data_IF_523668610178
#
_entry.id   IF_523668610178
#
_cell.length_a   1.000
_cell.length_b   1.000
_cell.length_c   1.000
_cell.angle_alpha   90.00
_cell.angle_beta   90.00
_cell.angle_gamma   90.00
#
_symmetry.space_group_name_H-M   'P 1'
#
loop_
_entity.id
_entity.type
_entity.pdbx_description
1 polymer ?
2 polymer ?
3 non-polymer ?
4 water ?
#
loop_
_entity_poly.entity_id
_entity_poly.type
_entity_poly.pdbx_seq_one_letter_code
_entity_poly.pdbx_strand_id
2 'polyribonucleotide' 'AGCGAAUUCGCUU' ?
#
# COMPACT_ATOMS: atom_id res chain seq x y z
N UNK A 3 19.89 -14.54 -23.24
CA UNK A 3 20.51 -14.45 -21.92
C UNK A 3 19.57 -14.94 -20.83
N UNK A 4 20.06 -15.85 -19.97
CA UNK A 4 19.28 -16.55 -18.95
C UNK A 4 19.01 -15.69 -17.72
N UNK A 5 17.96 -16.03 -16.97
CA UNK A 5 17.49 -15.20 -15.86
C UNK A 5 17.63 -15.83 -14.49
N UNK A 6 17.77 -15.00 -13.46
CA UNK A 6 17.75 -15.48 -12.08
C UNK A 6 16.62 -14.81 -11.35
N UNK A 7 15.96 -15.56 -10.48
CA UNK A 7 14.83 -15.05 -9.73
C UNK A 7 15.09 -15.23 -8.23
N UNK A 8 14.98 -14.15 -7.46
CA UNK A 8 15.19 -14.21 -6.01
C UNK A 8 13.95 -13.81 -5.24
N UNK A 9 13.71 -14.47 -4.12
CA UNK A 9 12.64 -14.03 -3.22
C UNK A 9 13.22 -13.19 -2.10
N UNK A 10 12.68 -11.99 -1.94
CA UNK A 10 12.98 -11.18 -0.74
C UNK A 10 12.13 -11.66 0.44
N UNK A 11 12.69 -12.56 1.23
CA UNK A 11 11.97 -13.08 2.37
C UNK A 11 11.88 -12.08 3.51
N UNK A 12 10.67 -11.90 4.03
CA UNK A 12 10.41 -10.99 5.14
C UNK A 12 9.70 -11.70 6.28
N UNK A 13 10.29 -11.65 7.46
CA UNK A 13 9.64 -12.18 8.65
C UNK A 13 9.77 -11.24 9.83
N UNK A 14 8.65 -10.93 10.47
CA UNK A 14 8.64 -10.01 11.60
C UNK A 14 9.17 -10.76 12.80
N UNK A 15 10.46 -10.65 13.01
CA UNK A 15 11.14 -11.43 14.04
C UNK A 15 11.06 -10.82 15.44
N UNK A 16 11.07 -9.48 15.53
CA UNK A 16 10.74 -8.79 16.79
C UNK A 16 9.65 -7.74 16.64
N UNK A 17 8.39 -8.13 16.90
CA UNK A 17 7.28 -7.18 16.79
C UNK A 17 7.46 -6.07 17.81
N UNK A 18 7.00 -4.88 17.45
CA UNK A 18 7.11 -3.70 18.29
C UNK A 18 6.51 -3.97 19.65
N UNK A 19 7.25 -3.64 20.71
CA UNK A 19 6.71 -3.78 22.07
C UNK A 19 5.64 -2.72 22.31
N UNK A 20 4.65 -3.05 23.13
CA UNK A 20 3.55 -2.14 23.43
C UNK A 20 3.98 -0.76 23.95
N UNK A 21 5.10 -0.71 24.65
CA UNK A 21 5.63 0.53 25.18
C UNK A 21 6.41 1.36 24.16
N UNK A 22 6.44 0.92 22.91
CA UNK A 22 7.00 1.75 21.85
C UNK A 22 5.94 2.04 20.78
N UNK A 23 4.79 1.41 20.88
CA UNK A 23 3.73 1.66 19.91
C UNK A 23 2.92 2.90 20.30
N UNK A 24 3.60 4.04 20.32
CA UNK A 24 3.05 5.33 20.71
C UNK A 24 1.82 5.74 19.90
N UNK A 25 1.90 5.55 18.59
CA UNK A 25 0.79 5.86 17.71
C UNK A 25 -0.32 4.78 17.79
N UNK A 26 -0.15 3.82 18.71
CA UNK A 26 -1.12 2.75 18.97
C UNK A 26 -1.60 2.05 17.71
N UNK A 27 -0.66 1.58 16.92
CA UNK A 27 -0.96 0.96 15.64
C UNK A 27 -1.14 -0.54 15.77
N UNK A 28 -1.92 -1.10 14.87
CA UNK A 28 -1.99 -2.54 14.72
C UNK A 28 -0.69 -2.97 14.05
N UNK A 29 -0.19 -4.16 14.40
CA UNK A 29 1.06 -4.66 13.83
C UNK A 29 0.79 -5.67 12.72
N UNK A 30 1.45 -5.49 11.57
CA UNK A 30 1.19 -6.34 10.40
C UNK A 30 2.43 -7.10 10.01
N UNK A 31 2.55 -8.36 10.46
CA UNK A 31 3.68 -9.20 10.03
C UNK A 31 3.62 -9.54 8.54
N UNK A 32 4.72 -9.35 7.80
CA UNK A 32 4.67 -9.59 6.35
C UNK A 32 4.37 -11.06 6.01
N UNK A 33 4.84 -11.97 6.84
CA UNK A 33 4.62 -13.38 6.57
C UNK A 33 3.15 -13.82 6.59
N UNK A 34 2.22 -12.92 6.88
CA UNK A 34 0.81 -13.31 6.99
C UNK A 34 0.09 -13.21 5.65
N UNK A 35 0.76 -12.64 4.67
CA UNK A 35 0.21 -12.58 3.33
C UNK A 35 1.23 -13.17 2.35
N UNK A 36 0.76 -14.02 1.44
CA UNK A 36 1.66 -14.72 0.53
C UNK A 36 2.32 -13.82 -0.51
N UNK A 37 1.56 -12.89 -1.08
CA UNK A 37 2.12 -11.99 -2.09
C UNK A 37 3.23 -11.13 -1.52
N UNK A 38 4.34 -11.04 -2.25
CA UNK A 38 5.52 -10.33 -1.77
C UNK A 38 6.45 -9.91 -2.92
N UNK A 39 7.67 -9.47 -2.59
CA UNK A 39 8.54 -9.00 -3.65
C UNK A 39 9.71 -9.94 -3.97
N UNK A 40 10.19 -9.82 -5.20
CA UNK A 40 11.32 -10.59 -5.66
C UNK A 40 12.22 -9.79 -6.56
N UNK A 41 13.37 -10.38 -6.89
CA UNK A 41 14.29 -9.71 -7.78
C UNK A 41 14.64 -10.57 -8.99
N UNK A 42 14.57 -9.95 -10.15
CA UNK A 42 14.94 -10.59 -11.40
C UNK A 42 16.25 -9.99 -11.93
N UNK A 43 17.26 -10.84 -12.10
CA UNK A 43 18.55 -10.40 -12.61
C UNK A 43 19.06 -11.25 -13.77
N UNK A 44 20.12 -10.75 -14.39
CA UNK A 44 20.76 -11.43 -15.50
C UNK A 44 22.03 -12.13 -15.00
N UNK A 45 22.44 -11.80 -13.77
CA UNK A 45 23.62 -12.40 -13.13
C UNK A 45 23.29 -12.76 -11.66
N UNK A 46 24.06 -13.66 -11.04
CA UNK A 46 23.69 -14.04 -9.67
C UNK A 46 23.98 -12.98 -8.61
N UNK A 47 23.33 -13.15 -7.47
CA UNK A 47 23.58 -12.32 -6.31
C UNK A 47 24.37 -13.19 -5.37
N UNK A 48 25.51 -12.68 -4.89
CA UNK A 48 26.32 -13.48 -3.98
C UNK A 48 25.56 -13.68 -2.69
N UNK A 49 25.76 -14.82 -2.04
CA UNK A 49 25.20 -15.07 -0.71
C UNK A 49 25.28 -13.82 0.16
N UNK A 50 24.18 -13.52 0.84
CA UNK A 50 24.09 -12.32 1.63
C UNK A 50 23.40 -12.63 2.96
N UNK A 51 24.05 -12.25 4.06
CA UNK A 51 23.56 -12.68 5.36
C UNK A 51 22.25 -12.00 5.70
N UNK A 52 21.41 -12.69 6.48
CA UNK A 52 20.14 -12.16 6.94
C UNK A 52 20.36 -10.84 7.65
N UNK A 53 19.51 -9.85 7.36
CA UNK A 53 19.64 -8.55 8.01
C UNK A 53 18.28 -7.90 8.35
N UNK A 54 18.26 -7.03 9.36
CA UNK A 54 17.02 -6.35 9.80
C UNK A 54 16.67 -5.07 9.04
N UNK A 55 15.41 -4.91 8.68
CA UNK A 55 14.84 -3.59 8.46
C UNK A 55 13.87 -3.27 9.60
N UNK A 56 13.83 -2.02 10.02
CA UNK A 56 13.01 -1.60 11.16
C UNK A 56 11.80 -0.84 10.68
N UNK A 57 10.64 -1.47 10.83
CA UNK A 57 9.43 -0.96 10.25
C UNK A 57 8.45 -0.64 11.36
N UNK A 58 7.32 -0.08 10.98
CA UNK A 58 6.29 0.28 11.91
C UNK A 58 5.77 -0.88 12.73
N UNK A 59 5.79 -2.10 12.17
CA UNK A 59 5.29 -3.24 12.93
C UNK A 59 6.35 -3.87 13.84
N UNK A 60 7.59 -3.41 13.74
CA UNK A 60 8.70 -3.98 14.50
C UNK A 60 9.87 -4.36 13.61
N UNK A 61 10.76 -5.20 14.12
CA UNK A 61 11.92 -5.62 13.34
C UNK A 61 11.62 -6.82 12.42
N UNK A 62 11.84 -6.61 11.13
CA UNK A 62 11.59 -7.61 10.11
C UNK A 62 12.92 -8.14 9.60
N UNK A 63 13.11 -9.45 9.66
CA UNK A 63 14.34 -10.05 9.16
C UNK A 63 14.22 -10.28 7.65
N UNK A 64 15.22 -9.78 6.92
CA UNK A 64 15.26 -9.88 5.48
C UNK A 64 16.22 -10.96 5.04
N UNK A 65 15.78 -11.81 4.12
CA UNK A 65 16.64 -12.84 3.55
C UNK A 65 16.44 -12.87 2.05
N UNK A 66 17.53 -13.00 1.32
CA UNK A 66 17.46 -13.15 -0.12
C UNK A 66 17.75 -14.59 -0.49
N UNK A 67 16.79 -15.25 -1.14
CA UNK A 67 16.91 -16.66 -1.44
C UNK A 67 16.49 -16.93 -2.88
N UNK A 68 17.23 -17.80 -3.55
CA UNK A 68 16.98 -18.14 -4.95
C UNK A 68 15.71 -18.97 -5.15
N UNK A 69 14.83 -18.51 -6.04
CA UNK A 69 13.59 -19.22 -6.33
C UNK A 69 13.66 -20.03 -7.61
N UNK A 70 14.42 -19.53 -8.58
CA UNK A 70 14.43 -20.06 -9.93
C UNK A 70 15.64 -19.53 -10.71
N UNK A 71 16.19 -20.36 -11.59
CA UNK A 71 17.32 -19.96 -12.43
C UNK A 71 17.28 -20.64 -13.79
N UNK A 72 18.01 -20.09 -14.75
CA UNK A 72 18.17 -20.71 -16.05
C UNK A 72 16.92 -20.77 -16.92
N UNK A 73 16.07 -19.77 -16.81
CA UNK A 73 14.88 -19.72 -17.66
C UNK A 73 14.94 -18.49 -18.55
N UNK A 74 14.03 -18.41 -19.51
CA UNK A 74 13.93 -17.26 -20.38
C UNK A 74 12.56 -16.60 -20.19
N UNK A 75 12.50 -15.32 -20.52
CA UNK A 75 11.22 -14.65 -20.59
C UNK A 75 11.15 -13.93 -21.92
N UNK A 76 9.95 -13.83 -22.47
CA UNK A 76 9.72 -13.13 -23.72
C UNK A 76 10.02 -11.65 -23.60
N UNK A 77 10.20 -11.00 -24.72
CA UNK A 77 10.38 -9.55 -24.75
C UNK A 77 9.20 -8.88 -24.05
N UNK A 78 8.01 -9.32 -24.42
CA UNK A 78 6.78 -8.78 -23.87
C UNK A 78 6.76 -8.80 -22.33
N UNK A 79 7.07 -9.95 -21.74
CA UNK A 79 7.07 -10.08 -20.28
C UNK A 79 8.15 -9.25 -19.60
N UNK A 80 9.32 -9.18 -20.21
CA UNK A 80 10.41 -8.37 -19.69
C UNK A 80 10.00 -6.90 -19.67
N UNK A 81 9.35 -6.47 -20.76
CA UNK A 81 8.81 -5.13 -20.87
C UNK A 81 7.79 -4.83 -19.76
N UNK A 82 6.89 -5.78 -19.55
CA UNK A 82 5.86 -5.63 -18.55
C UNK A 82 6.50 -5.51 -17.17
N UNK A 83 7.51 -6.33 -16.93
CA UNK A 83 8.17 -6.33 -15.63
C UNK A 83 8.91 -5.01 -15.44
N UNK A 84 9.51 -4.55 -16.50
CA UNK A 84 10.23 -3.32 -16.44
C UNK A 84 9.32 -2.17 -16.13
N UNK A 85 8.10 -2.23 -16.61
CA UNK A 85 7.15 -1.18 -16.36
C UNK A 85 6.69 -1.15 -14.93
N UNK A 86 6.59 -2.31 -14.33
CA UNK A 86 6.09 -2.40 -12.99
C UNK A 86 7.13 -2.05 -12.00
N UNK A 87 8.36 -2.23 -12.38
CA UNK A 87 9.48 -1.86 -11.59
C UNK A 87 9.45 -0.38 -11.44
N UNK A 88 9.46 0.28 -12.57
CA UNK A 88 9.38 1.73 -12.63
C UNK A 88 8.14 2.26 -11.92
N UNK A 89 7.01 1.58 -12.10
CA UNK A 89 5.78 1.96 -11.42
C UNK A 89 5.97 1.93 -9.88
N UNK A 90 6.51 0.84 -9.38
CA UNK A 90 6.77 0.69 -7.96
C UNK A 90 7.60 1.84 -7.43
N UNK A 91 8.64 2.23 -8.16
CA UNK A 91 9.55 3.22 -7.62
C UNK A 91 9.12 4.64 -7.86
N UNK A 92 8.54 4.90 -9.02
CA UNK A 92 8.18 6.25 -9.38
C UNK A 92 6.81 6.58 -8.85
N UNK A 93 5.89 5.64 -9.02
CA UNK A 93 4.50 5.91 -8.72
C UNK A 93 4.09 5.53 -7.30
N UNK A 94 4.70 4.50 -6.72
CA UNK A 94 4.31 4.10 -5.39
C UNK A 94 5.20 4.72 -4.32
N UNK A 95 6.50 4.59 -4.49
CA UNK A 95 7.44 5.14 -3.51
C UNK A 95 7.76 6.60 -3.79
N UNK A 96 7.56 7.02 -5.05
CA UNK A 96 7.94 8.35 -5.52
C UNK A 96 9.44 8.67 -5.40
N UNK A 97 10.27 7.89 -6.10
CA UNK A 97 11.72 8.00 -5.99
C UNK A 97 12.43 8.46 -7.26
N UNK A 98 13.75 8.58 -7.14
CA UNK A 98 14.63 8.86 -8.27
C UNK A 98 16.10 8.55 -7.98
N UNK A 113 18.23 -5.64 -10.90
CA UNK A 113 17.71 -5.01 -12.12
C UNK A 113 16.20 -4.79 -12.07
N UNK A 114 15.41 -5.84 -11.96
CA UNK A 114 13.97 -5.64 -11.78
C UNK A 114 13.43 -6.20 -10.48
N UNK A 115 12.64 -5.35 -9.83
CA UNK A 115 11.84 -5.77 -8.70
C UNK A 115 10.45 -6.12 -9.22
N UNK A 116 9.87 -7.17 -8.68
CA UNK A 116 8.61 -7.63 -9.19
C UNK A 116 7.91 -8.44 -8.13
N UNK A 117 6.57 -8.54 -8.21
CA UNK A 117 5.76 -9.30 -7.27
C UNK A 117 5.76 -10.80 -7.49
N UNK A 118 5.92 -11.54 -6.39
CA UNK A 118 5.77 -12.97 -6.39
C UNK A 118 4.53 -13.36 -5.63
N UNK A 119 3.99 -14.53 -5.95
CA UNK A 119 2.92 -15.12 -5.17
C UNK A 119 2.99 -16.63 -5.26
N UNK A 120 2.14 -17.30 -4.50
CA UNK A 120 2.12 -18.75 -4.54
C UNK A 120 1.29 -19.20 -5.72
N UNK A 121 1.74 -20.28 -6.36
CA UNK A 121 0.97 -20.94 -7.41
C UNK A 121 -0.06 -21.79 -6.70
N UNK A 122 -1.25 -21.92 -7.30
CA UNK A 122 -2.36 -22.68 -6.72
C UNK A 122 -1.95 -23.85 -5.82
N UNK A 123 -0.89 -24.56 -6.20
CA UNK A 123 -0.29 -25.56 -5.35
C UNK A 123 0.36 -24.92 -4.13
N UNK A 125 2.40 -23.64 -2.13
CA UNK A 125 3.62 -23.52 -1.33
C UNK A 125 4.76 -22.79 -2.05
N UNK A 126 4.78 -22.89 -3.40
CA UNK A 126 5.89 -22.37 -4.21
C UNK A 126 5.66 -20.95 -4.79
N UNK A 127 6.63 -20.08 -4.60
CA UNK A 127 6.51 -18.70 -5.05
C UNK A 127 7.00 -18.54 -6.49
N UNK A 128 6.23 -17.82 -7.31
CA UNK A 128 6.61 -17.54 -8.68
C UNK A 128 6.15 -16.15 -9.08
N UNK A 129 6.50 -15.72 -10.28
CA UNK A 129 6.19 -14.39 -10.74
C UNK A 129 4.68 -14.20 -10.81
N UNK A 130 4.17 -13.19 -10.14
CA UNK A 130 2.74 -12.97 -10.11
C UNK A 130 2.34 -12.15 -11.33
N UNK A 131 2.20 -12.83 -12.47
CA UNK A 131 1.87 -12.12 -13.71
C UNK A 131 0.46 -11.52 -13.66
N UNK A 132 -0.48 -12.25 -13.08
CA UNK A 132 -1.87 -11.82 -13.07
C UNK A 132 -2.02 -10.49 -12.34
N UNK A 133 -1.32 -10.37 -11.20
CA UNK A 133 -1.35 -9.13 -10.44
C UNK A 133 -0.82 -7.96 -11.27
N UNK A 134 0.31 -8.18 -11.93
CA UNK A 134 0.93 -7.16 -12.79
C UNK A 134 0.00 -6.70 -13.90
N UNK A 135 -0.74 -7.63 -14.48
CA UNK A 135 -1.73 -7.30 -15.49
C UNK A 135 -2.91 -6.56 -14.88
N UNK A 136 -3.29 -6.95 -13.67
CA UNK A 136 -4.36 -6.21 -12.97
C UNK A 136 -4.00 -4.76 -12.70
N UNK A 137 -2.77 -4.51 -12.24
CA UNK A 137 -2.30 -3.14 -12.01
C UNK A 137 -2.41 -2.35 -13.29
N UNK A 138 -1.89 -2.91 -14.38
CA UNK A 138 -1.94 -2.24 -15.68
C UNK A 138 -3.36 -1.94 -16.10
N UNK A 139 -4.25 -2.95 -15.98
CA UNK A 139 -5.65 -2.76 -16.32
C UNK A 139 -6.25 -1.60 -15.52
N UNK A 140 -6.03 -1.62 -14.21
CA UNK A 140 -6.50 -0.57 -13.33
C UNK A 140 -5.99 0.79 -13.79
N UNK A 141 -4.71 0.84 -14.09
CA UNK A 141 -4.09 2.07 -14.54
C UNK A 141 -4.62 2.48 -15.91
N UNK A 142 -4.92 1.52 -16.77
CA UNK A 142 -5.46 1.84 -18.08
C UNK A 142 -6.98 2.09 -18.01
N UNK A 143 -7.50 2.09 -16.79
CA UNK A 143 -8.93 2.27 -16.55
C UNK A 143 -9.77 1.16 -17.17
N UNK A 144 -9.22 -0.06 -17.20
CA UNK A 144 -9.94 -1.23 -17.71
C UNK A 144 -10.44 -2.12 -16.60
N UNK A 145 -11.73 -2.49 -16.66
CA UNK A 145 -12.30 -3.40 -15.69
C UNK A 145 -12.56 -2.75 -14.35
N UNK A 146 -12.97 -1.49 -14.38
CA UNK A 146 -13.20 -0.71 -13.17
C UNK A 146 -14.68 -0.43 -12.91
N UNK A 147 -15.17 -0.75 -11.71
CA UNK A 147 -16.57 -0.54 -11.29
C UNK A 147 -16.99 0.93 -11.28
N UNK A 148 -18.29 1.21 -11.32
CA UNK A 148 -18.77 2.59 -11.34
C UNK A 148 -18.40 3.42 -10.11
N UNK A 149 -18.17 4.71 -10.31
CA UNK A 149 -18.11 5.68 -9.22
C UNK A 149 -19.14 6.76 -9.49
N UNK A 150 -20.08 6.46 -10.38
CA UNK A 150 -21.19 7.33 -10.65
C UNK A 150 -22.30 7.01 -9.66
N UNK A 151 -22.17 7.53 -8.45
CA UNK A 151 -23.19 7.33 -7.42
C UNK A 151 -24.30 8.35 -7.58
N UNK A 152 -25.55 7.88 -7.52
CA UNK A 152 -26.73 8.73 -7.53
C UNK A 152 -27.75 8.19 -6.53
N UNK A 153 -28.87 8.88 -6.33
CA UNK A 153 -29.97 8.36 -5.50
C UNK A 153 -30.50 7.01 -6.03
N UNK A 154 -30.46 6.82 -7.34
CA UNK A 154 -30.99 5.60 -7.95
C UNK A 154 -30.00 4.44 -7.82
N UNK A 155 -28.71 4.74 -7.90
CA UNK A 155 -27.66 3.75 -7.73
C UNK A 155 -26.63 4.24 -6.73
N UNK A 156 -26.98 4.22 -5.44
CA UNK A 156 -26.13 4.74 -4.36
C UNK A 156 -24.85 3.98 -4.09
N UNK A 157 -23.92 4.64 -3.43
CA UNK A 157 -22.69 4.02 -2.98
C UNK A 157 -23.00 2.94 -1.95
N UNK A 158 -22.34 1.81 -2.12
CA UNK A 158 -22.55 0.68 -1.23
C UNK A 158 -21.24 0.41 -0.53
N UNK A 159 -21.26 0.48 0.79
CA UNK A 159 -20.08 0.22 1.58
C UNK A 159 -19.91 -1.26 1.84
N UNK A 160 -18.75 -1.79 1.48
CA UNK A 160 -18.44 -3.21 1.69
C UNK A 160 -17.20 -3.32 2.56
N UNK A 161 -17.38 -3.84 3.77
CA UNK A 161 -16.32 -3.81 4.77
C UNK A 161 -15.05 -4.56 4.31
N UNK A 162 -15.22 -5.67 3.58
CA UNK A 162 -14.06 -6.44 3.10
C UNK A 162 -13.17 -5.64 2.15
N UNK A 163 -13.71 -4.62 1.51
CA UNK A 163 -12.90 -3.86 0.58
C UNK A 163 -12.08 -2.81 1.31
N UNK A 164 -12.28 -2.68 2.61
CA UNK A 164 -11.52 -1.71 3.39
C UNK A 164 -10.70 -2.38 4.50
N UNK A 165 -10.34 -3.64 4.27
CA UNK A 165 -9.46 -4.34 5.19
C UNK A 165 -8.02 -4.04 4.79
N UNK A 166 -7.61 -4.61 3.67
CA UNK A 166 -6.24 -4.50 3.19
C UNK A 166 -6.08 -3.30 2.26
N UNK A 167 -6.69 -2.17 2.62
CA UNK A 167 -6.77 -1.06 1.69
C UNK A 167 -5.87 0.14 1.97
N UNK A 168 -5.33 0.66 0.87
CA UNK A 168 -4.74 1.97 0.82
C UNK A 168 -5.77 2.84 0.12
N UNK A 169 -6.01 4.02 0.65
CA UNK A 169 -7.02 4.92 0.09
C UNK A 169 -6.48 6.30 -0.23
N UNK A 170 -7.14 6.95 -1.17
CA UNK A 170 -6.75 8.26 -1.64
C UNK A 170 -7.99 9.12 -1.76
N UNK A 171 -8.04 10.24 -1.03
CA UNK A 171 -9.14 11.17 -1.31
C UNK A 171 -9.08 11.64 -2.75
N UNK A 172 -10.17 11.46 -3.48
CA UNK A 172 -10.23 11.80 -4.90
C UNK A 172 -10.28 13.30 -5.14
N UNK A 173 -10.96 13.99 -4.23
CA UNK A 173 -11.48 15.33 -4.47
C UNK A 173 -10.46 16.45 -4.28
N UNK A 174 -9.19 16.09 -4.07
CA UNK A 174 -8.17 17.12 -3.95
C UNK A 174 -6.81 16.58 -4.34
N UNK A 175 -5.88 17.49 -4.61
CA UNK A 175 -4.50 17.16 -4.91
C UNK A 175 -4.40 16.22 -6.09
N UNK A 176 -4.93 16.67 -7.22
CA UNK A 176 -4.99 15.84 -8.42
C UNK A 176 -3.58 15.51 -8.89
N UNK A 177 -2.69 16.47 -8.77
CA UNK A 177 -1.28 16.25 -9.10
C UNK A 177 -0.59 15.23 -8.18
N UNK A 178 -0.63 15.47 -6.88
CA UNK A 178 0.12 14.65 -5.92
C UNK A 178 -0.75 14.06 -4.81
N UNK A 179 -1.62 13.10 -5.15
CA UNK A 179 -2.58 12.51 -4.21
C UNK A 179 -1.92 11.98 -2.95
N UNK A 180 -2.52 12.24 -1.79
CA UNK A 180 -2.00 11.73 -0.53
C UNK A 180 -2.58 10.33 -0.33
N UNK A 181 -1.84 9.44 0.32
CA UNK A 181 -2.29 8.05 0.47
C UNK A 181 -2.36 7.59 1.91
N UNK A 182 -3.39 6.82 2.24
CA UNK A 182 -3.58 6.38 3.61
C UNK A 182 -3.88 4.89 3.75
N UNK A 183 -3.39 4.30 4.84
CA UNK A 183 -3.89 3.02 5.26
C UNK A 183 -5.16 3.29 6.03
N UNK A 184 -6.12 2.39 5.91
CA UNK A 184 -7.28 2.42 6.76
C UNK A 184 -6.84 1.90 8.11
N UNK A 185 -6.76 2.80 9.08
CA UNK A 185 -6.33 2.46 10.43
C UNK A 185 -7.49 1.83 11.19
N UNK A 186 -8.69 2.34 10.95
CA UNK A 186 -9.87 1.88 11.66
C UNK A 186 -11.18 2.23 10.95
N UNK A 187 -12.18 1.36 11.12
CA UNK A 187 -13.53 1.61 10.61
C UNK A 187 -14.45 2.01 11.75
N UNK A 188 -14.92 3.25 11.72
CA UNK A 188 -15.77 3.76 12.78
C UNK A 188 -17.24 3.47 12.53
N UNK A 189 -17.68 2.28 12.93
CA UNK A 189 -19.05 1.84 12.66
C UNK A 189 -20.11 2.66 13.37
N UNK A 190 -19.70 3.49 14.34
CA UNK A 190 -20.66 4.29 15.08
C UNK A 190 -20.70 5.75 14.63
N UNK A 191 -20.01 6.03 13.54
CA UNK A 191 -20.09 7.35 12.93
C UNK A 191 -20.70 7.22 11.55
N UNK A 192 -21.29 8.32 11.08
CA UNK A 192 -21.83 8.37 9.73
C UNK A 192 -21.60 9.78 9.23
N UNK A 193 -21.78 10.02 7.92
CA UNK A 193 -21.63 11.40 7.43
C UNK A 193 -22.46 12.45 8.17
N UNK A 194 -23.46 12.01 8.94
CA UNK A 194 -24.31 12.93 9.69
C UNK A 194 -23.77 13.21 11.08
N UNK A 195 -22.72 12.52 11.46
CA UNK A 195 -22.07 12.76 12.73
C UNK A 195 -21.53 14.19 12.78
N UNK A 196 -21.30 14.68 13.99
CA UNK A 196 -20.82 16.05 14.15
C UNK A 196 -19.40 16.26 13.67
N UNK A 197 -19.20 17.39 13.00
CA UNK A 197 -17.91 17.76 12.46
C UNK A 197 -17.06 18.42 13.52
N UNK A 198 -15.78 18.00 13.60
CA UNK A 198 -14.82 18.39 14.64
C UNK A 198 -14.46 19.87 14.62
N UNK A 199 -14.75 20.55 13.52
CA UNK A 199 -14.52 21.98 13.47
C UNK A 199 -15.86 22.70 13.52
N UNK A 200 -15.98 23.69 14.43
CA UNK A 200 -17.20 24.44 14.70
C UNK A 200 -17.90 25.00 13.46
N UNK A 201 -17.13 25.45 12.47
CA UNK A 201 -17.68 26.12 11.29
C UNK A 201 -18.55 25.24 10.38
N UNK A 202 -18.68 23.96 10.73
CA UNK A 202 -19.57 23.03 10.05
C UNK A 202 -20.25 22.10 11.06
N UNK A 203 -21.47 21.67 10.74
CA UNK A 203 -22.24 20.85 11.67
C UNK A 203 -22.06 19.35 11.42
N UNK A 204 -21.91 18.94 10.16
CA UNK A 204 -21.62 17.54 9.84
C UNK A 204 -20.59 17.40 8.73
N UNK A 205 -20.02 16.21 8.63
CA UNK A 205 -19.21 15.84 7.47
C UNK A 205 -19.93 16.13 6.16
N UNK A 206 -21.18 15.69 6.05
CA UNK A 206 -21.96 15.95 4.85
C UNK A 206 -21.96 17.43 4.49
N UNK A 207 -22.21 18.29 5.48
CA UNK A 207 -22.24 19.74 5.24
C UNK A 207 -20.88 20.27 4.78
N UNK A 208 -19.82 19.77 5.42
CA UNK A 208 -18.46 20.13 5.04
C UNK A 208 -18.16 19.88 3.56
N UNK A 209 -18.34 18.64 3.13
CA UNK A 209 -17.97 18.26 1.77
C UNK A 209 -18.85 18.91 0.72
N UNK A 210 -20.12 19.12 1.07
CA UNK A 210 -21.00 19.85 0.20
C UNK A 210 -20.52 21.30 0.11
N UNK A 211 -20.21 21.90 1.26
CA UNK A 211 -19.82 23.30 1.28
C UNK A 211 -18.44 23.52 0.69
N UNK A 212 -17.47 22.75 1.19
CA UNK A 212 -16.09 22.94 0.80
C UNK A 212 -15.80 22.44 -0.61
N UNK A 213 -16.49 21.40 -1.05
CA UNK A 213 -16.14 20.79 -2.32
C UNK A 213 -17.30 20.58 -3.27
N UNK A 214 -18.51 20.94 -2.85
CA UNK A 214 -19.73 20.61 -3.61
C UNK A 214 -19.87 19.14 -3.94
N UNK A 215 -19.59 18.31 -2.95
CA UNK A 215 -19.74 16.88 -3.08
C UNK A 215 -21.03 16.45 -2.40
N UNK A 216 -21.81 15.67 -3.12
CA UNK A 216 -23.03 15.10 -2.58
C UNK A 216 -22.73 13.72 -2.05
N UNK A 217 -23.51 13.25 -1.10
CA UNK A 217 -23.36 11.88 -0.61
C UNK A 217 -24.67 11.15 -0.79
N UNK A 218 -24.59 9.91 -1.25
CA UNK A 218 -25.77 9.12 -1.57
C UNK A 218 -26.02 8.08 -0.48
N UNK A 219 -25.03 7.86 0.37
CA UNK A 219 -25.13 6.90 1.44
C UNK A 219 -24.83 7.56 2.77
N UNK A 220 -25.86 7.79 3.57
CA UNK A 220 -25.71 8.54 4.82
C UNK A 220 -25.61 7.68 6.08
N UNK A 221 -25.53 6.37 5.89
CA UNK A 221 -25.36 5.46 7.02
C UNK A 221 -24.00 4.78 7.01
N UNK A 222 -23.18 5.10 6.00
CA UNK A 222 -21.87 4.47 5.90
C UNK A 222 -20.97 4.80 7.08
N UNK A 223 -20.07 3.89 7.43
CA UNK A 223 -19.08 4.20 8.48
C UNK A 223 -18.13 5.28 8.00
N UNK A 224 -17.42 5.92 8.92
CA UNK A 224 -16.30 6.76 8.53
C UNK A 224 -15.00 6.01 8.80
N UNK A 225 -13.91 6.52 8.22
CA UNK A 225 -12.63 5.83 8.26
C UNK A 225 -11.62 6.62 9.04
N UNK A 226 -10.85 5.91 9.88
CA UNK A 226 -9.71 6.51 10.55
C UNK A 226 -8.50 6.13 9.71
N UNK A 227 -7.61 7.08 9.47
CA UNK A 227 -6.52 6.85 8.55
C UNK A 227 -5.16 6.88 9.22
N UNK A 228 -4.14 6.52 8.46
CA UNK A 228 -2.76 6.54 8.91
C UNK A 228 -1.95 6.70 7.64
N UNK A 229 -1.23 7.80 7.50
CA UNK A 229 -0.52 8.14 6.27
C UNK A 229 0.51 7.07 5.91
N UNK A 230 0.59 6.72 4.62
CA UNK A 230 1.65 5.86 4.15
C UNK A 230 2.95 6.62 4.27
N UNK A 231 3.98 5.96 4.83
CA UNK A 231 5.18 6.69 5.22
C UNK A 231 5.97 7.15 4.03
N UNK A 232 7.13 7.71 4.32
CA UNK A 232 8.01 8.19 3.28
C UNK A 232 9.43 7.91 3.72
N UNK A 233 9.58 7.44 4.97
CA UNK A 233 10.89 7.22 5.59
C UNK A 233 11.75 6.28 4.75
N UNK A 234 12.81 6.85 4.17
CA UNK A 234 13.60 6.15 3.17
C UNK A 234 14.49 5.05 3.77
N UNK A 235 15.29 5.41 4.77
CA UNK A 235 16.18 4.45 5.38
C UNK A 235 15.57 3.75 6.59
N UNK A 236 15.37 2.45 6.46
CA UNK A 236 14.85 1.63 7.56
C UNK A 236 15.90 0.67 8.11
N UNK A 237 17.16 0.86 7.75
CA UNK A 237 18.23 -0.02 8.21
C UNK A 237 18.58 0.26 9.66
N UNK A 238 18.34 1.49 10.11
CA UNK A 238 18.56 1.88 11.48
C UNK A 238 17.22 2.11 12.18
N UNK A 239 17.15 1.76 13.48
CA UNK A 239 15.97 2.01 14.34
C UNK A 239 15.77 3.50 14.69
N UNK A 240 14.85 3.79 15.60
CA UNK A 240 14.49 5.16 15.99
C UNK A 240 15.47 5.78 16.98
N UNK A 257 6.17 23.22 13.44
CA UNK A 257 5.62 23.13 12.09
C UNK A 257 5.34 21.69 11.69
N UNK A 258 6.41 20.90 11.55
CA UNK A 258 6.28 19.48 11.22
C UNK A 258 5.62 18.71 12.37
N UNK A 259 5.63 19.33 13.55
CA UNK A 259 5.02 18.73 14.74
C UNK A 259 3.51 18.94 14.73
N UNK A 260 3.07 20.12 14.31
CA UNK A 260 1.65 20.38 14.22
C UNK A 260 1.04 19.53 13.12
N UNK A 261 1.74 19.41 12.00
CA UNK A 261 1.19 18.64 10.89
C UNK A 261 1.04 17.16 11.19
N UNK A 262 2.15 16.50 11.56
CA UNK A 262 2.15 15.06 11.85
C UNK A 262 1.04 14.73 12.84
N UNK A 263 0.83 15.63 13.79
CA UNK A 263 -0.30 15.53 14.70
C UNK A 263 -1.61 15.45 13.92
N UNK A 264 -2.05 16.59 13.41
CA UNK A 264 -3.33 16.72 12.69
C UNK A 264 -3.55 15.66 11.61
N UNK A 265 -2.45 15.31 10.93
CA UNK A 265 -2.48 14.44 9.75
C UNK A 265 -3.32 13.18 9.93
N UNK A 266 -3.06 12.44 11.01
CA UNK A 266 -3.79 11.22 11.28
C UNK A 266 -5.09 11.40 12.04
N UNK A 267 -5.39 12.63 12.42
CA UNK A 267 -6.67 12.91 13.06
C UNK A 267 -7.79 13.04 12.04
N UNK A 268 -7.40 13.14 10.77
CA UNK A 268 -8.34 13.21 9.66
C UNK A 268 -9.27 11.99 9.64
N UNK A 269 -10.54 12.23 9.33
CA UNK A 269 -11.51 11.16 9.20
C UNK A 269 -12.09 11.23 7.80
N UNK A 270 -12.01 10.12 7.07
CA UNK A 270 -12.43 10.15 5.67
C UNK A 270 -13.73 9.41 5.43
N UNK A 271 -14.45 9.84 4.40
CA UNK A 271 -15.69 9.20 3.98
C UNK A 271 -15.42 8.24 2.83
N UNK A 272 -15.79 6.96 3.01
CA UNK A 272 -15.53 5.93 1.99
C UNK A 272 -15.98 6.33 0.59
N UNK A 273 -17.19 6.86 0.46
CA UNK A 273 -17.76 7.19 -0.84
C UNK A 273 -16.89 8.22 -1.59
N UNK A 274 -16.09 8.97 -0.85
CA UNK A 274 -15.24 9.99 -1.45
C UNK A 274 -13.80 9.52 -1.70
N UNK A 275 -13.50 8.26 -1.40
CA UNK A 275 -12.11 7.81 -1.49
C UNK A 275 -11.96 6.63 -2.40
N UNK A 276 -10.93 6.70 -3.24
CA UNK A 276 -10.56 5.60 -4.10
C UNK A 276 -9.76 4.60 -3.31
N UNK A 277 -9.93 3.34 -3.67
CA UNK A 277 -9.08 2.27 -3.16
C UNK A 277 -7.99 1.98 -4.18
N UNK A 278 -6.73 2.23 -3.82
CA UNK A 278 -5.62 1.95 -4.71
C UNK A 278 -5.53 0.47 -5.07
N UNK A 279 -5.14 0.13 -6.32
CA UNK A 279 -5.12 -1.28 -6.72
C UNK A 279 -4.04 -2.08 -6.00
N UNK A 280 -3.08 -1.42 -5.38
CA UNK A 280 -2.11 -2.12 -4.55
C UNK A 280 -2.65 -2.31 -3.15
N UNK A 281 -2.81 -3.56 -2.72
CA UNK A 281 -3.24 -3.85 -1.34
C UNK A 281 -2.27 -3.27 -0.32
N UNK A 282 -2.75 -2.96 0.89
CA UNK A 282 -1.91 -2.41 1.95
C UNK A 282 -0.86 -3.40 2.42
N UNK A 283 -1.21 -4.68 2.43
CA UNK A 283 -0.29 -5.76 2.83
C UNK A 283 0.99 -5.69 2.01
N UNK A 284 0.86 -5.38 0.71
CA UNK A 284 2.00 -5.33 -0.20
C UNK A 284 2.66 -3.96 -0.14
N UNK A 285 1.85 -2.95 0.10
CA UNK A 285 2.37 -1.58 0.22
C UNK A 285 3.37 -1.50 1.39
N UNK A 286 3.05 -2.14 2.51
CA UNK A 286 3.97 -2.19 3.66
C UNK A 286 5.28 -2.85 3.31
N UNK A 287 5.24 -3.90 2.49
CA UNK A 287 6.49 -4.52 2.04
C UNK A 287 7.27 -3.61 1.08
N UNK A 288 6.56 -2.92 0.20
CA UNK A 288 7.20 -2.06 -0.79
C UNK A 288 8.03 -0.93 -0.20
N UNK A 289 7.57 -0.33 0.89
CA UNK A 289 8.34 0.79 1.46
C UNK A 289 9.69 0.34 2.04
N UNK A 290 9.90 -0.96 2.11
CA UNK A 290 11.16 -1.53 2.55
C UNK A 290 12.17 -1.68 1.44
N UNK A 291 11.68 -1.65 0.21
CA UNK A 291 12.55 -1.91 -0.95
C UNK A 291 13.79 -1.02 -1.04
N UNK A 292 13.65 0.28 -0.79
CA UNK A 292 14.85 1.09 -0.99
C UNK A 292 15.96 0.70 -0.03
N UNK A 293 15.63 0.37 1.21
CA UNK A 293 16.64 -0.04 2.19
C UNK A 293 17.25 -1.35 1.75
N UNK A 294 16.41 -2.25 1.26
CA UNK A 294 16.86 -3.57 0.89
C UNK A 294 17.78 -3.50 -0.33
N UNK A 295 17.42 -2.69 -1.32
CA UNK A 295 18.26 -2.55 -2.50
C UNK A 295 19.53 -1.77 -2.14
N UNK A 296 19.41 -0.88 -1.18
CA UNK A 296 20.60 -0.17 -0.75
C UNK A 296 21.59 -1.14 -0.12
N UNK A 297 21.09 -2.02 0.73
CA UNK A 297 21.96 -2.99 1.38
C UNK A 297 22.60 -3.94 0.35
N UNK A 298 21.85 -4.33 -0.67
CA UNK A 298 22.33 -5.24 -1.73
C UNK A 298 23.38 -4.63 -2.64
N UNK A 299 23.28 -3.32 -2.89
CA UNK A 299 24.34 -2.62 -3.60
C UNK A 299 25.54 -2.43 -2.66
N UNK A 300 25.31 -2.71 -1.37
CA UNK A 300 26.29 -2.58 -0.28
C UNK A 300 26.48 -1.14 0.19
X LIG C 1 7.09 7.09 9.79
X LIG C 1 6.29 7.94 8.85
X LIG C 1 8.44 7.72 9.99
X LIG C 1 6.38 6.96 11.12
X LIG C 1 7.28 5.72 9.20
#
# INVERSE_FOLDING_TARGET
SDQPCYLYVIGMVLTTPLPDELNFRRRKLYPPEDTTRCFGILTAKPIPQIPHFPVYTRSGEVTISIELAASGFMLSLQMLELITRLHQYIFSHILRLEKPALEFKPTDADSAYCVLPLNVVNDSSTLDIDFKFMEDIEKSEARIGIPSTKYTKETPFVFKLEDYQDAVIIPRYRNFDQPHRFYVADVYTDLTPLSKFPSPEYETFAEYYKTKYNLDLTNLNQPLLDVDHTSSRLNLLTPRHLNQKGKALPLSSAEKRKAKWESLQNKQILVPELCAIHPIPASLWRKAVCLPSILYRLHCLL
PO4 P O1 O2 O3 O4
#
